data_IF_048581339438
#
_entry.id   IF_048581339438
#
_cell.length_a   1.000
_cell.length_b   1.000
_cell.length_c   1.000
_cell.angle_alpha   90.00
_cell.angle_beta   90.00
_cell.angle_gamma   90.00
#
_symmetry.space_group_name_H-M   'P 1'
#
loop_
_entity.id
_entity.type
_entity.pdbx_description
1 polymer ?
#
# COMPACT_ATOMS: atom_id res chain seq x y z
N UNK A 1 9.93 -5.73 -34.73
CA UNK A 1 10.93 -6.41 -33.22
C UNK A 1 9.64 -6.34 -32.18
N UNK A 2 9.28 -7.76 -31.30
CA UNK A 2 8.01 -7.45 -30.74
C UNK A 2 8.77 -7.40 -29.90
N UNK A 3 8.39 -6.07 -28.73
CA UNK A 3 8.82 -6.07 -27.88
C UNK A 3 8.45 -7.20 -26.96
N UNK A 4 9.79 -7.69 -26.40
CA UNK A 4 9.46 -8.87 -25.28
C UNK A 4 9.21 -7.51 -23.93
N UNK A 5 7.99 -8.28 -23.36
CA UNK A 5 7.71 -7.83 -22.10
C UNK A 5 8.02 -8.50 -20.82
N UNK A 6 9.09 -8.25 -19.52
CA UNK A 6 9.27 -8.88 -18.56
C UNK A 6 8.27 -9.22 -18.13
N UNK A 7 8.03 -10.87 -17.46
CA UNK A 7 6.61 -11.29 -16.85
C UNK A 7 6.73 -10.34 -15.44
N UNK A 8 5.43 -9.89 -14.96
CA UNK A 8 5.18 -9.26 -13.78
C UNK A 8 5.15 -10.82 -13.02
N UNK A 9 6.00 -10.67 -11.45
CA UNK A 9 5.98 -11.57 -10.22
C UNK A 9 5.52 -10.36 -8.94
N UNK A 10 4.57 -10.65 -8.45
CA UNK A 10 4.30 -9.75 -7.38
C UNK A 10 4.78 -10.20 -5.92
N UNK A 11 4.90 -11.60 -6.54
CA UNK A 11 5.78 -12.12 -4.75
C UNK A 11 7.51 -12.40 -5.15
N UNK A 12 7.90 -11.38 -5.57
CA UNK A 12 9.45 -11.60 -6.27
C UNK A 12 10.03 -10.48 -6.16
N UNK A 13 11.04 -10.17 -5.71
CA UNK A 13 12.34 -8.78 -5.71
C UNK A 13 12.66 -8.86 -7.51
N UNK A 14 12.65 -9.60 -7.81
CA UNK A 14 13.09 -9.86 -9.29
C UNK A 14 12.45 -8.94 -10.78
N UNK A 15 13.35 -8.52 -11.49
CA UNK A 15 12.45 -8.22 -12.71
C UNK A 15 12.08 -6.02 -12.45
N UNK A 16 11.02 -6.01 -13.71
CA UNK A 16 10.53 -4.41 -13.53
C UNK A 16 9.39 -4.28 -13.37
N UNK A 17 8.79 -3.57 -12.99
CA UNK A 17 7.51 -2.90 -12.21
C UNK A 17 7.23 -1.29 -12.89
N UNK A 18 5.75 -1.43 -13.97
CA UNK A 18 5.83 -0.53 -14.20
C UNK A 18 4.87 0.63 -13.37
N UNK A 19 5.03 1.72 -13.48
CA UNK A 19 4.30 3.07 -12.12
C UNK A 19 2.99 2.97 -12.50
N UNK A 20 1.98 2.22 -13.30
CA UNK A 20 0.64 2.49 -13.40
C UNK A 20 0.18 0.81 -12.51
N UNK A 21 1.37 -0.09 -12.39
CA UNK A 21 0.56 -1.27 -11.79
C UNK A 21 1.34 -1.23 -10.25
N UNK A 22 2.46 -0.33 -10.19
CA UNK A 22 2.45 -0.19 -8.89
C UNK A 22 1.59 1.01 -8.09
N UNK A 23 1.13 1.82 -8.82
CA UNK A 23 0.37 3.11 -8.31
C UNK A 23 -1.27 1.77 -7.68
N UNK A 24 -1.31 1.07 -8.21
CA UNK A 24 -2.68 0.21 -8.09
C UNK A 24 -2.03 -0.56 -7.08
N UNK A 25 -0.94 -1.43 -6.66
CA UNK A 25 -0.92 -2.23 -5.33
C UNK A 25 -0.73 -1.07 -4.26
N UNK A 26 0.05 -0.27 -4.63
CA UNK A 26 0.70 0.70 -3.42
C UNK A 26 -0.03 1.40 -2.73
N UNK A 27 -1.62 1.18 -3.40
CA UNK A 27 -2.49 1.93 -2.83
C UNK A 27 -3.96 0.76 -2.07
N UNK A 28 -3.86 -0.02 -2.77
CA UNK A 28 -4.69 -1.36 -1.95
C UNK A 28 -4.40 -2.42 -1.24
N UNK A 29 -2.88 -2.40 -1.17
CA UNK A 29 -2.40 -2.96 0.26
C UNK A 29 -2.49 -2.26 1.41
N UNK A 30 -1.70 -1.34 1.71
CA UNK A 30 -2.40 -0.61 2.38
C UNK A 30 -3.48 -0.22 3.02
N UNK A 31 -4.53 0.19 2.04
CA UNK A 31 -5.76 0.26 2.33
C UNK A 31 -6.78 -0.60 2.94
N UNK A 32 -6.15 -2.04 2.05
CA UNK A 32 -7.21 -3.42 2.56
C UNK A 32 -6.35 -3.67 3.77
N UNK A 33 -5.36 -3.11 4.26
CA UNK A 33 -4.55 -3.47 5.83
C UNK A 33 -5.41 -3.00 7.05
N UNK A 34 -5.34 -1.23 6.24
CA UNK A 34 -6.19 -0.32 7.26
C UNK A 34 -7.95 -0.98 7.32
N UNK A 35 -8.79 -1.58 6.41
CA UNK A 35 -9.79 -1.95 6.55
C UNK A 35 -9.83 -2.99 7.92
N UNK A 36 -9.02 -4.39 7.65
CA UNK A 36 -8.77 -5.19 8.00
C UNK A 36 -8.44 -5.04 9.74
N UNK A 37 -7.51 -3.93 9.69
CA UNK A 37 -7.29 -3.52 11.20
C UNK A 37 -9.07 -2.81 11.90
N UNK A 38 -9.73 -1.99 10.97
CA UNK A 38 -10.76 -1.42 11.86
C UNK A 38 -11.43 -2.60 12.24
N UNK A 39 -11.78 -3.60 11.05
CA UNK A 39 -12.91 -4.62 11.41
C UNK A 39 -12.58 -5.42 12.25
N UNK A 40 -11.13 -6.11 13.21
CA UNK A 40 -10.82 -6.18 13.99
C UNK A 40 -11.26 -5.22 15.21
N UNK A 41 -10.49 -4.14 15.25
CA UNK A 41 -11.41 -3.10 16.30
C UNK A 41 -12.38 -2.84 16.29
N UNK A 42 -13.21 -3.19 15.59
CA UNK A 42 -14.97 -3.07 16.26
C UNK A 42 -15.39 -4.46 16.53
N UNK A 43 -14.74 -5.53 16.72
CA UNK A 43 -14.91 -6.97 17.83
C UNK A 43 -14.37 -6.50 18.42
N UNK A 44 -13.61 -6.11 19.05
CA UNK A 44 -12.82 -5.69 20.54
C UNK A 44 -13.94 -5.97 21.79
N UNK A 45 -13.76 -7.11 22.36
CA UNK A 45 -14.98 -7.06 23.86
C UNK A 45 -15.97 -8.25 23.59
N UNK A 46 -16.65 -8.66 21.91
CA UNK A 46 -17.04 -9.62 21.71
C UNK A 46 -16.36 -11.42 21.78
N UNK A 47 -14.79 -10.92 21.42
CA UNK A 47 -14.18 -12.07 21.63
C UNK A 47 -13.43 -12.55 23.16
N UNK A 48 -13.47 -13.62 23.47
CA UNK A 48 -12.56 -14.21 24.26
C UNK A 48 -10.85 -13.91 24.19
N UNK A 49 -10.20 -13.78 25.80
CA UNK A 49 -8.55 -13.26 25.51
C UNK A 49 -7.76 -14.22 24.31
N UNK A 50 -8.33 -15.68 24.30
CA UNK A 50 -7.38 -16.31 23.32
C UNK A 50 -8.09 -16.19 21.75
N UNK A 51 -8.49 -15.96 21.84
CA UNK A 51 -9.73 -15.19 20.10
C UNK A 51 -9.20 -14.31 19.77
N UNK A 52 -8.84 -12.59 20.67
CA UNK A 52 -8.49 -11.62 20.69
C UNK A 52 -6.65 -11.71 20.27
N UNK A 53 -6.16 -12.75 21.00
CA UNK A 53 -4.61 -13.15 20.72
C UNK A 53 -4.60 -13.51 19.51
N UNK A 54 -5.08 -14.62 19.22
CA UNK A 54 -5.04 -15.19 17.72
C UNK A 54 -5.76 -14.12 16.64
N UNK A 55 -6.47 -13.41 16.60
CA UNK A 55 -6.97 -12.24 15.88
C UNK A 55 -5.79 -11.50 15.84
N UNK A 56 -5.11 -10.38 16.63
CA UNK A 56 -3.82 -9.71 16.68
C UNK A 56 -2.59 -10.18 16.07
N UNK A 57 -2.29 -11.86 16.55
CA UNK A 57 -1.23 -12.16 15.74
C UNK A 57 -1.29 -12.51 14.05
N UNK A 58 -2.32 -13.17 13.98
CA UNK A 58 -2.89 -13.14 12.22
C UNK A 58 -2.48 -11.63 11.35
N UNK A 59 -3.24 -10.93 12.25
CA UNK A 59 -3.01 -9.22 11.74
C UNK A 59 -1.90 -8.99 11.80
N UNK A 60 -0.78 -9.24 12.88
CA UNK A 60 0.63 -8.63 12.76
C UNK A 60 1.17 -9.49 11.46
N UNK A 61 0.73 -10.59 11.35
CA UNK A 61 1.91 -11.52 10.02
C UNK A 61 1.06 -10.58 8.86
N UNK A 62 -0.18 -10.15 8.95
CA UNK A 62 -0.80 -10.06 7.50
C UNK A 62 -0.13 -8.46 7.58
N UNK A 63 -0.11 -7.66 8.14
CA UNK A 63 0.77 -6.65 8.06
C UNK A 63 2.18 -6.77 7.89
N UNK A 64 2.90 -7.54 7.88
CA UNK A 64 4.19 -8.00 7.87
C UNK A 64 4.29 -8.45 6.46
N UNK A 65 3.57 -9.61 6.12
CA UNK A 65 3.56 -9.68 4.96
C UNK A 65 2.87 -8.53 3.68
N UNK A 66 2.36 -7.85 4.12
CA UNK A 66 2.20 -6.50 3.01
C UNK A 66 2.78 -5.93 3.39
N UNK A 67 3.53 -5.38 4.32
CA UNK A 67 4.91 -4.32 4.25
C UNK A 67 6.00 -5.56 3.26
N UNK A 68 6.17 -6.55 3.83
CA UNK A 68 7.57 -7.49 2.67
C UNK A 68 6.90 -7.13 1.24
N UNK A 69 5.88 -7.56 0.69
CA UNK A 69 5.50 -7.62 -0.41
C UNK A 69 5.51 -6.02 -1.22
N UNK A 70 4.81 -4.86 -0.83
CA UNK A 70 5.28 -3.73 -0.82
C UNK A 70 6.88 -3.17 -0.96
N UNK A 71 7.25 -3.69 -0.44
CA UNK A 71 8.72 -3.35 -0.34
C UNK A 71 9.47 -4.13 -1.76
N UNK A 72 9.46 -5.30 -1.79
CA UNK A 72 9.16 -6.15 -3.02
C UNK A 72 9.11 -5.55 -4.38
N UNK A 73 7.40 -4.95 -4.56
CA UNK A 73 6.95 -3.87 -5.60
C UNK A 73 7.78 -2.73 -5.89
N UNK A 74 8.16 -2.35 -4.82
CA UNK A 74 9.50 -1.24 -4.52
C UNK A 74 10.88 -0.90 -5.40
N UNK A 75 11.21 -2.30 -4.79
CA UNK A 75 12.63 -3.02 -5.28
C UNK A 75 12.55 -3.08 -7.10
N UNK A 76 11.19 -3.88 -7.41
CA UNK A 76 11.03 -3.33 -8.97
C UNK A 76 10.75 -2.25 -9.54
N UNK A 77 10.35 -1.57 -8.57
CA UNK A 77 9.64 -0.46 -9.43
C UNK A 77 11.14 0.48 -9.55
N UNK A 78 12.45 0.10 -8.59
CA UNK A 78 13.48 1.26 -8.42
C UNK A 78 14.17 0.67 -9.98
N UNK A 79 14.14 -0.84 -9.86
CA UNK A 79 15.15 -1.83 -11.12
C UNK A 79 14.20 -1.28 -12.53
N UNK A 80 12.74 -0.71 -12.63
CA UNK A 80 11.98 -0.20 -13.75
C UNK A 80 12.62 0.97 -14.16
N UNK A 81 13.73 2.35 -13.43
CA UNK A 81 14.40 2.97 -13.64
C UNK A 81 16.05 3.06 -13.99
N UNK A 82 16.08 1.52 -13.42
CA UNK A 82 17.76 0.93 -13.66
C UNK A 82 18.56 1.61 -12.66
N UNK A 83 17.82 1.58 -11.43
CA UNK A 83 18.34 2.19 -10.22
C UNK A 83 18.44 0.60 -9.03
N UNK A 84 19.13 0.73 -8.32
CA UNK A 84 19.06 -0.28 -7.14
C UNK A 84 17.91 -0.83 -6.32
N UNK A 85 17.85 -2.24 -6.21
CA UNK A 85 16.30 -2.14 -4.76
C UNK A 85 16.99 -1.03 -3.84
N UNK A 86 17.96 -0.90 -3.20
CA UNK A 86 18.14 0.09 -1.93
C UNK A 86 17.45 1.07 -1.33
N UNK A 87 16.88 1.84 -2.56
CA UNK A 87 15.99 2.97 -2.34
C UNK A 87 14.63 2.28 -2.22
N UNK A 88 14.32 1.50 -1.88
CA UNK A 88 13.03 0.95 -1.89
C UNK A 88 13.12 1.09 0.07
N UNK A 89 14.23 1.37 0.42
CA UNK A 89 14.66 1.70 1.94
C UNK A 89 13.60 3.25 2.40
N UNK A 90 13.90 4.08 1.51
CA UNK A 90 13.42 5.50 1.61
C UNK A 90 11.89 5.20 2.11
N UNK A 91 11.37 4.19 1.30
CA UNK A 91 9.86 3.78 1.74
C UNK A 91 9.50 3.44 3.03
N UNK A 92 10.25 2.93 3.78
CA UNK A 92 9.84 2.80 5.32
C UNK A 92 10.06 3.84 5.83
N UNK A 93 11.05 4.40 5.87
CA UNK A 93 11.55 5.74 6.27
C UNK A 93 10.82 6.76 6.41
N UNK A 94 10.60 6.94 5.46
CA UNK A 94 9.66 7.99 4.58
C UNK A 94 8.40 7.59 3.69
N UNK A 95 7.36 7.43 4.24
CA UNK A 95 6.04 6.89 3.61
C UNK A 95 5.96 7.55 2.11
N UNK A 96 5.78 9.19 2.63
CA UNK A 96 4.78 9.99 1.53
C UNK A 96 5.99 9.91 0.33
N UNK A 97 7.19 9.30 0.08
CA UNK A 97 7.96 9.02 -0.91
C UNK A 97 7.50 8.36 -2.18
N UNK A 98 6.73 7.86 -1.61
CA UNK A 98 5.49 6.56 -2.49
C UNK A 98 4.90 7.51 -3.95
N UNK A 99 4.78 8.45 -3.50
CA UNK A 99 4.11 9.70 -4.99
C UNK A 99 5.37 9.98 -5.76
N UNK A 100 6.73 10.46 -5.26
CA UNK A 100 7.86 10.05 -6.51
C UNK A 100 7.96 8.86 -7.40
N UNK A 101 7.66 7.80 -6.70
CA UNK A 101 7.70 6.51 -7.50
C UNK A 101 6.31 6.19 -8.55
N UNK A 102 5.37 7.38 -8.46
CA UNK A 102 3.64 7.06 -9.32
C UNK A 102 4.12 7.77 -10.71
N UNK A 103 5.10 9.39 -10.04
CA UNK A 103 5.57 10.47 -11.29
C UNK A 103 6.57 9.97 -11.98
N UNK A 104 7.74 9.23 -11.49
CA UNK A 104 9.38 9.04 -12.76
C UNK A 104 8.60 8.04 -13.39
N UNK A 105 8.91 8.15 -14.46
CA UNK A 105 8.82 7.59 -15.84
C UNK A 105 9.95 6.54 -15.85
N UNK A 106 9.85 5.28 -16.01
CA UNK A 106 10.46 3.68 -16.10
C UNK A 106 11.62 4.34 -17.37
N UNK A 107 13.09 3.23 -17.54
CA UNK A 107 13.64 3.77 -18.45
C UNK A 107 12.94 2.88 -19.61
N UNK A 108 13.66 3.42 -21.09
CA UNK A 108 12.85 2.63 -22.02
C UNK A 108 13.70 1.81 -22.68
N UNK A 109 12.93 0.90 -23.00
CA UNK A 109 13.71 -0.47 -23.90
C UNK A 109 14.70 -1.32 -22.55
N UNK A 110 15.69 -2.31 -23.05
CA UNK A 110 16.67 -2.75 -22.38
C UNK A 110 17.45 -2.50 -21.14
N UNK A 111 16.75 -2.55 -19.65
CA UNK A 111 18.04 -2.52 -18.70
C UNK A 111 19.15 -3.12 -18.59
N UNK A 112 19.59 -3.01 -17.09
CA UNK A 112 20.41 -4.38 -16.52
C UNK A 112 19.82 -5.15 -15.47
N UNK A 113 18.49 -4.74 -15.53
CA UNK A 113 17.37 -5.67 -14.90
C UNK A 113 15.84 -6.09 -16.20
N UNK A 114 16.46 -6.50 -17.09
CA UNK A 114 15.86 -6.96 -18.59
C UNK A 114 15.19 -5.92 -19.01
N UNK A 115 14.45 -6.37 -19.53
CA UNK A 115 13.18 -6.35 -20.75
C UNK A 115 11.79 -5.35 -20.15
N UNK A 116 11.44 -4.26 -20.65
CA UNK A 116 10.62 -3.58 -19.93
C UNK A 116 9.40 -4.00 -19.51
N UNK A 117 8.78 -2.89 -18.70
CA UNK A 117 7.73 -3.77 -17.85
C UNK A 117 6.80 -3.79 -18.88
N UNK A 118 5.77 -4.87 -18.45
CA UNK A 118 4.43 -5.16 -19.29
C UNK A 118 3.37 -4.18 -18.69
N UNK A 119 3.38 -3.08 -19.98
CA UNK A 119 2.44 -1.66 -19.86
C UNK A 119 0.74 -2.28 -19.37
N UNK A 120 0.44 -0.77 -18.39
CA UNK A 120 -0.58 -1.35 -17.83
C UNK A 120 -1.86 -1.23 -19.29
N UNK A 121 -2.88 -2.27 -19.11
CA UNK A 121 -4.01 -1.81 -19.82
C UNK A 121 -4.41 -0.75 -20.18
N UNK A 122 -4.83 0.27 -21.08
CA UNK A 122 -5.57 1.11 -21.13
C UNK A 122 -6.04 1.51 -20.37
N UNK A 123 -7.80 0.58 -20.18
CA UNK A 123 -8.69 0.97 -19.34
C UNK A 123 -8.16 0.50 -18.00
N UNK A 124 -7.13 0.00 -17.39
CA UNK A 124 -6.92 0.00 -16.09
C UNK A 124 -6.46 1.17 -15.83
N UNK A 125 -5.24 2.01 -16.95
CA UNK A 125 -4.86 3.30 -16.57
C UNK A 125 -5.18 4.52 -15.97
N UNK A 126 -7.01 4.57 -16.99
CA UNK A 126 -7.96 5.32 -16.67
C UNK A 126 -8.68 5.31 -15.23
N UNK A 127 -9.06 3.54 -14.71
CA UNK A 127 -9.92 2.92 -14.05
C UNK A 127 -9.10 3.57 -12.64
N UNK A 128 -7.24 3.00 -12.75
CA UNK A 128 -7.23 3.23 -11.37
C UNK A 128 -7.27 4.49 -10.54
N UNK A 129 -6.86 5.57 -11.22
CA UNK A 129 -6.90 6.91 -10.01
C UNK A 129 -8.59 7.20 -9.61
N UNK A 130 -9.04 6.41 -10.71
CA UNK A 130 -10.82 6.81 -10.28
C UNK A 130 -11.15 5.94 -8.92
N UNK A 131 -10.63 4.33 -9.41
CA UNK A 131 -10.92 3.42 -7.74
C UNK A 131 -10.03 3.87 -6.50
N UNK A 132 -8.62 4.80 -6.74
CA UNK A 132 -8.22 5.28 -5.75
C UNK A 132 -8.81 6.34 -4.99
N UNK A 133 -9.54 7.22 -5.94
CA UNK A 133 -10.29 8.48 -5.21
C UNK A 133 -11.58 7.95 -4.63
N UNK A 134 -12.36 6.88 -5.58
CA UNK A 134 -13.21 6.26 -4.92
C UNK A 134 -13.15 5.20 -3.37
N UNK A 135 -12.05 4.85 -3.33
CA UNK A 135 -11.65 4.17 -2.43
C UNK A 135 -11.22 5.39 -1.44
N UNK A 136 -10.34 6.42 -1.25
CA UNK A 136 -10.01 7.42 -0.50
C UNK A 136 -11.62 8.06 0.12
N UNK A 137 -12.03 8.05 -1.06
CA UNK A 137 -13.51 9.18 -0.09
C UNK A 137 -14.09 8.28 0.51
N UNK A 138 -14.22 6.74 0.41
CA UNK A 138 -15.17 5.57 1.25
C UNK A 138 -14.50 5.76 2.78
N UNK A 139 -13.07 5.82 2.32
CA UNK A 139 -12.07 5.51 3.85
C UNK A 139 -12.85 6.93 4.33
N UNK A 140 -12.00 8.29 3.68
CA UNK A 140 -12.94 8.91 4.32
C UNK A 140 -14.05 9.61 5.13
N UNK A 141 -15.25 8.81 4.63
CA UNK A 141 -16.19 9.32 4.85
C UNK A 141 -16.96 8.39 6.00
N UNK A 142 -15.36 6.67 6.05
CA UNK A 142 -16.27 6.11 7.41
C UNK A 142 -15.17 6.99 8.94
N UNK A 143 -14.21 7.40 8.28
CA UNK A 143 -13.29 8.23 9.29
C UNK A 143 -14.15 9.14 9.83
N UNK A 144 -14.53 9.89 9.03
CA UNK A 144 -15.70 11.17 9.75
C UNK A 144 -16.83 10.83 9.97
N UNK A 145 -17.68 9.69 10.06
CA UNK A 145 -18.80 9.72 10.34
C UNK A 145 -18.65 8.40 11.69
N UNK A 146 -17.13 8.44 12.01
CA UNK A 146 -16.76 7.34 13.32
C UNK A 146 -16.22 8.24 14.18
N UNK A 147 -16.33 9.80 14.16
CA UNK A 147 -14.80 10.80 14.54
C UNK A 147 -15.52 10.62 16.27
N UNK A 148 -16.68 11.21 15.97
CA UNK A 148 -16.98 11.22 17.37
C UNK A 148 -16.96 10.16 18.56
N UNK A 149 -16.70 9.27 18.60
CA UNK A 149 -16.18 7.69 18.98
C UNK A 149 -14.74 7.86 19.22
N UNK A 150 -13.76 7.90 17.80
CA UNK A 150 -12.74 8.15 18.25
C UNK A 150 -11.91 9.08 18.97
N UNK A 151 -12.66 10.14 18.66
CA UNK A 151 -12.50 11.27 19.89
C UNK A 151 -12.31 11.25 21.09
N UNK A 152 -13.80 10.58 21.36
CA UNK A 152 -14.44 10.10 22.48
C UNK A 152 -12.72 9.17 23.50
N UNK A 153 -12.54 8.38 22.70
CA UNK A 153 -11.90 6.74 22.96
C UNK A 153 -10.41 8.20 23.02
N UNK A 154 -9.82 8.52 21.71
CA UNK A 154 -8.26 9.38 22.03
C UNK A 154 -8.22 10.46 23.53
N UNK A 155 -9.59 10.91 23.87
CA UNK A 155 -9.53 11.96 25.11
C UNK A 155 -9.39 10.76 25.98
N UNK A 156 -9.78 9.50 26.24
CA UNK A 156 -9.18 8.86 27.22
C UNK A 156 -8.13 8.60 27.54
N UNK A 157 -7.30 8.16 26.60
CA UNK A 157 -5.62 7.86 26.28
C UNK A 157 -4.97 9.85 26.39
N UNK A 158 -5.99 10.86 26.03
CA UNK A 158 -4.86 12.16 26.29
C UNK A 158 -6.22 13.21 26.59
N UNK A 159 -5.47 13.11 28.29
CA UNK A 159 -7.06 13.75 28.84
C UNK A 159 -7.48 15.43 28.48
N UNK A 160 -5.72 16.20 27.77
CA UNK A 160 -5.91 17.47 27.63
C UNK A 160 -6.13 17.68 25.77
N UNK A 161 -6.41 16.33 25.11
CA UNK A 161 -7.14 16.91 23.48
C UNK A 161 -8.38 17.38 23.41
N UNK A 162 -9.26 17.08 24.67
CA UNK A 162 -10.92 17.66 24.27
C UNK A 162 -10.80 18.69 23.98
N UNK A 163 -9.92 19.91 24.37
CA UNK A 163 -9.65 21.48 24.30
C UNK A 163 -9.44 21.72 22.98
N UNK A 164 -8.97 20.51 22.25
CA UNK A 164 -8.45 20.93 20.56
C UNK A 164 -8.93 20.56 19.55
N UNK A 165 -10.05 19.38 19.95
CA UNK A 165 -11.00 19.09 18.80
C UNK A 165 -12.40 19.24 19.21
#
# INVERSE_FOLDING_TARGET
MMDRYSRINLFSSEGRLGRGIYFLFSFILPATIFWLIAAIAGQVGQFNIMENALAYSLLALAIFAAAALLISLTIQRNHDFNQSGWLSILLVIFPPIIIFYWLIPGSNGINSYGEPSYPMPKLMKWLSPLIYLALLAFTIYFVVESWDMIALELGKFFPGLSEFL
#
